data_IF_424069312729
#
_entry.id   IF_424069312729
#
_cell.length_a   1.000
_cell.length_b   1.000
_cell.length_c   1.000
_cell.angle_alpha   90.00
_cell.angle_beta   90.00
_cell.angle_gamma   90.00
#
_symmetry.space_group_name_H-M   'P 1'
#
loop_
_entity.id
_entity.type
_entity.pdbx_description
1 polymer ?
#
# COMPACT_ATOMS: atom_id res chain seq x y z
N UNK A 1 -28.66 -28.78 28.33
CA UNK A 1 -26.66 -29.29 28.51
C UNK A 1 -26.62 -29.35 26.54
N UNK A 2 -27.86 -29.73 25.75
CA UNK A 2 -27.04 -29.52 24.35
C UNK A 2 -27.11 -28.24 23.47
N UNK A 3 -27.85 -27.59 23.81
CA UNK A 3 -28.07 -26.37 22.89
C UNK A 3 -26.70 -25.16 22.78
N UNK A 4 -25.95 -25.38 24.35
CA UNK A 4 -24.95 -24.60 24.45
C UNK A 4 -23.48 -25.10 23.57
N UNK A 5 -23.57 -26.36 23.34
CA UNK A 5 -22.71 -26.91 22.37
C UNK A 5 -22.63 -26.63 20.92
N UNK A 6 -23.83 -26.55 20.69
CA UNK A 6 -24.30 -26.24 18.83
C UNK A 6 -23.95 -24.37 18.68
N UNK A 7 -24.20 -23.72 20.05
CA UNK A 7 -23.68 -22.07 19.42
C UNK A 7 -22.74 -22.12 19.45
N UNK A 8 -21.25 -22.76 20.47
CA UNK A 8 -20.22 -22.48 20.68
C UNK A 8 -19.56 -23.05 18.69
N UNK A 9 -20.28 -24.06 18.70
CA UNK A 9 -19.60 -24.75 17.24
C UNK A 9 -19.92 -23.86 16.07
N UNK A 10 -21.71 -23.63 16.06
CA UNK A 10 -21.03 -23.07 14.61
C UNK A 10 -20.46 -21.19 15.40
N UNK A 11 -20.49 -21.10 16.73
CA UNK A 11 -19.63 -19.25 16.32
C UNK A 11 -18.04 -19.97 16.27
N UNK A 12 -17.84 -21.36 16.25
CA UNK A 12 -16.73 -21.65 15.94
C UNK A 12 -16.24 -21.91 14.33
N UNK A 13 -17.24 -22.10 13.72
CA UNK A 13 -17.10 -22.74 12.33
C UNK A 13 -17.28 -20.74 11.97
N UNK A 14 -18.26 -20.24 11.99
CA UNK A 14 -18.15 -18.53 11.71
C UNK A 14 -16.65 -18.27 11.71
N UNK A 15 -16.32 -18.19 13.34
CA UNK A 15 -15.11 -17.54 13.48
C UNK A 15 -13.69 -17.49 12.22
N UNK A 16 -13.95 -19.51 11.82
CA UNK A 16 -13.02 -19.91 10.81
C UNK A 16 -13.30 -19.65 9.12
N UNK A 17 -14.51 -19.25 9.17
CA UNK A 17 -14.83 -18.75 8.14
C UNK A 17 -14.36 -17.10 7.92
N UNK A 18 -14.65 -15.88 8.63
CA UNK A 18 -14.18 -15.17 8.70
C UNK A 18 -12.74 -15.25 8.63
N UNK A 19 -12.16 -16.03 9.22
CA UNK A 19 -10.65 -16.43 9.15
C UNK A 19 -9.95 -16.82 7.69
N UNK A 20 -10.73 -17.46 7.59
CA UNK A 20 -10.72 -17.64 6.00
C UNK A 20 -10.87 -16.55 4.92
N UNK A 21 -11.89 -16.38 5.09
CA UNK A 21 -12.33 -15.22 3.74
C UNK A 21 -11.14 -13.78 4.07
N UNK A 22 -10.85 -13.51 5.02
CA UNK A 22 -9.39 -12.93 5.46
C UNK A 22 -8.27 -13.53 4.44
N UNK A 23 -7.79 -15.04 5.06
CA UNK A 23 -6.57 -15.21 3.81
C UNK A 23 -6.67 -15.24 2.28
N UNK A 24 -8.07 -15.88 2.26
CA UNK A 24 -8.23 -15.59 0.17
C UNK A 24 -7.80 -14.30 -0.19
N UNK A 25 -8.17 -13.18 0.58
CA UNK A 25 -8.35 -11.75 0.60
C UNK A 25 -6.81 -11.02 0.40
N UNK A 26 -6.01 -12.11 1.87
CA UNK A 26 -4.74 -11.82 1.45
C UNK A 26 -3.55 -12.17 0.75
N UNK A 27 -4.59 -13.32 0.33
CA UNK A 27 -3.48 -14.03 -0.82
C UNK A 27 -3.29 -13.64 -2.42
N UNK A 28 -4.67 -12.92 -2.49
CA UNK A 28 -4.95 -12.56 -3.82
C UNK A 28 -4.23 -11.21 -3.87
N UNK A 29 -4.04 -10.13 -3.02
CA UNK A 29 -3.24 -9.23 -2.99
C UNK A 29 -1.58 -9.37 -3.00
N UNK A 30 -0.82 -10.29 -2.09
CA UNK A 30 -0.08 -10.99 -2.52
C UNK A 30 0.44 -11.50 -4.14
N UNK A 31 -0.73 -12.01 -4.84
CA UNK A 31 -0.49 -12.48 -6.14
C UNK A 31 -0.49 -11.63 -7.05
N UNK A 32 -1.38 -9.94 -7.11
CA UNK A 32 -1.01 -8.79 -7.54
C UNK A 32 0.38 -7.81 -7.42
N UNK A 33 0.33 -8.97 -5.91
CA UNK A 33 1.80 -7.80 -6.09
C UNK A 33 2.81 -8.69 -6.52
N UNK A 34 3.30 -9.95 -6.51
CA UNK A 34 3.77 -10.35 -7.71
C UNK A 34 4.13 -10.36 -9.17
N UNK A 35 2.55 -9.96 -9.17
CA UNK A 35 2.07 -9.94 -10.68
C UNK A 35 3.04 -8.58 -11.38
N UNK A 36 2.91 -7.51 -10.52
CA UNK A 36 3.29 -5.88 -10.24
C UNK A 36 4.73 -5.96 -10.52
N UNK A 37 5.16 -6.74 -9.57
CA UNK A 37 6.80 -6.98 -9.17
C UNK A 37 7.16 -7.18 -10.62
N UNK A 38 6.62 -8.34 -10.97
CA UNK A 38 7.43 -9.50 -12.21
C UNK A 38 7.16 -8.46 -13.45
N UNK A 39 6.20 -7.45 -14.00
CA UNK A 39 5.72 -6.34 -14.88
C UNK A 39 6.80 -5.77 -14.66
N UNK A 40 6.87 -4.73 -13.19
CA UNK A 40 8.59 -4.10 -13.17
C UNK A 40 9.66 -4.32 -13.32
N UNK A 41 10.26 -5.56 -13.15
CA UNK A 41 11.04 -6.02 -13.73
C UNK A 41 11.50 -6.15 -15.20
N UNK A 42 10.33 -6.61 -16.26
CA UNK A 42 10.25 -6.60 -17.48
C UNK A 42 10.72 -5.15 -17.85
N UNK A 43 9.54 -4.10 -17.38
CA UNK A 43 10.00 -3.10 -17.80
C UNK A 43 11.31 -1.82 -17.36
N UNK A 44 12.00 -2.78 -16.40
CA UNK A 44 13.06 -2.25 -16.12
C UNK A 44 14.03 -2.84 -16.85
N UNK A 45 13.90 -4.26 -17.86
CA UNK A 45 15.22 -4.73 -18.69
C UNK A 45 14.83 -4.35 -20.03
N UNK A 46 13.75 -3.86 -19.99
CA UNK A 46 13.71 -2.49 -21.18
C UNK A 46 13.87 -1.60 -21.25
N UNK A 47 14.39 -0.82 -19.78
CA UNK A 47 14.33 0.30 -20.08
C UNK A 47 13.63 1.32 -20.07
N UNK A 48 12.48 1.10 -19.61
CA UNK A 48 11.12 1.30 -19.49
C UNK A 48 11.06 2.22 -18.21
N UNK A 49 12.17 2.77 -17.57
CA UNK A 49 11.73 3.22 -16.29
C UNK A 49 10.43 3.98 -15.56
N UNK A 50 9.88 5.19 -16.67
CA UNK A 50 8.39 5.52 -15.46
C UNK A 50 7.63 4.09 -15.61
N UNK A 51 7.38 3.08 -16.41
CA UNK A 51 6.18 2.17 -16.46
C UNK A 51 6.85 1.06 -15.48
N UNK A 52 8.21 0.50 -15.65
CA UNK A 52 8.69 -0.19 -14.37
C UNK A 52 8.47 0.61 -13.02
N UNK A 53 8.89 2.33 -12.95
CA UNK A 53 8.74 2.71 -11.39
C UNK A 53 7.26 2.49 -11.16
N UNK A 54 6.12 2.29 -12.20
CA UNK A 54 4.65 2.28 -12.04
C UNK A 54 4.23 1.09 -11.70
N UNK A 55 5.22 -0.19 -11.65
CA UNK A 55 4.66 -1.36 -11.47
C UNK A 55 5.43 -1.38 -10.05
N UNK A 56 6.55 -0.95 -9.53
CA UNK A 56 6.93 -0.82 -8.37
C UNK A 56 6.01 -0.56 -7.46
N UNK A 57 5.59 0.31 -7.53
CA UNK A 57 4.41 1.87 -6.86
C UNK A 57 3.66 0.34 -6.99
N UNK A 58 2.74 -0.19 -7.41
CA UNK A 58 1.50 -1.18 -7.59
C UNK A 58 2.12 -2.13 -6.56
N UNK A 59 3.08 -2.86 -6.82
CA UNK A 59 3.69 -4.10 -6.02
C UNK A 59 3.62 -3.82 -4.33
N UNK A 60 4.39 -2.46 -4.37
CA UNK A 60 4.44 -2.25 -2.90
C UNK A 60 2.99 -1.95 -2.19
N UNK A 61 2.11 -1.16 -3.47
CA UNK A 61 1.11 -0.88 -2.33
C UNK A 61 0.36 -2.34 -2.16
N UNK A 62 -0.16 -3.22 -2.95
CA UNK A 62 -0.63 -4.75 -2.58
C UNK A 62 0.08 -5.67 -1.34
N UNK A 63 1.57 -5.20 -1.46
CA UNK A 63 2.44 -5.91 -0.15
C UNK A 63 2.06 -5.23 0.75
N UNK A 64 1.80 -4.24 0.97
CA UNK A 64 1.21 -3.11 2.26
C UNK A 64 0.40 -3.74 2.45
N UNK A 65 -0.73 -3.73 1.70
CA UNK A 65 -1.88 -4.44 2.58
C UNK A 65 -1.98 -5.81 2.81
N UNK A 66 -1.33 -6.49 2.28
CA UNK A 66 -0.73 -8.03 2.40
C UNK A 66 -0.24 -7.73 4.01
N UNK A 67 0.94 -7.60 4.27
CA UNK A 67 1.94 -6.95 5.46
C UNK A 67 0.64 -6.35 6.38
N UNK A 68 -0.09 -5.85 6.35
CA UNK A 68 -0.91 -5.11 7.54
C UNK A 68 -1.80 -6.26 7.66
N UNK A 69 -2.71 -6.92 6.90
CA UNK A 69 -3.73 -8.17 7.54
C UNK A 69 -3.18 -8.83 8.01
N UNK A 70 -1.82 -9.49 7.62
CA UNK A 70 -0.85 -10.41 8.21
C UNK A 70 -0.65 -10.47 10.00
N UNK A 71 -0.46 -9.24 9.98
CA UNK A 71 -0.17 -8.55 11.72
C UNK A 71 -1.66 -8.59 12.09
N UNK A 72 -2.22 -7.90 11.39
CA UNK A 72 -3.57 -7.27 12.22
C UNK A 72 -5.05 -7.64 12.20
N UNK A 73 -4.89 -8.77 11.51
CA UNK A 73 -5.95 -9.62 11.68
C UNK A 73 -5.96 -11.29 11.45
N UNK A 74 -4.86 -11.45 11.11
CA UNK A 74 -4.53 -13.02 11.01
C UNK A 74 -3.49 -13.06 12.24
N UNK A 75 -2.60 -12.86 12.30
CA UNK A 75 -2.08 -12.50 13.55
C UNK A 75 -0.88 -13.96 13.44
N UNK A 76 -0.37 -13.92 12.11
CA UNK A 76 0.21 -14.59 10.64
C UNK A 76 1.68 -14.20 10.88
N UNK A 77 2.27 -14.47 12.09
CA UNK A 77 4.30 -14.00 12.20
C UNK A 77 4.48 -13.88 10.54
N UNK A 78 5.15 -15.21 10.72
CA UNK A 78 5.60 -16.21 9.40
C UNK A 78 5.25 -15.33 8.22
N UNK A 79 3.82 -15.25 7.59
CA UNK A 79 3.66 -14.48 6.31
C UNK A 79 3.82 -13.14 6.84
N UNK A 80 3.68 -12.26 7.68
CA UNK A 80 3.80 -11.43 7.65
C UNK A 80 5.56 -10.84 7.62
N UNK A 81 6.17 -11.34 8.58
CA UNK A 81 7.49 -11.69 8.47
C UNK A 81 8.13 -11.41 6.75
N UNK A 82 8.24 -12.28 6.28
CA UNK A 82 7.98 -12.90 5.05
C UNK A 82 7.69 -11.75 3.74
N UNK A 83 6.24 -11.41 4.14
CA UNK A 83 6.01 -10.21 3.17
C UNK A 83 6.57 -9.15 3.36
N UNK A 84 7.24 -8.73 4.57
CA UNK A 84 7.93 -7.16 4.96
C UNK A 84 9.00 -7.43 4.14
N UNK A 85 9.85 -8.76 4.18
CA UNK A 85 11.17 -9.33 3.99
C UNK A 85 10.73 -8.60 1.62
N UNK A 86 9.64 -9.21 1.67
CA UNK A 86 9.20 -9.26 0.11
C UNK A 86 9.46 -6.85 0.01
N UNK A 87 8.59 -6.79 0.68
CA UNK A 87 8.88 -4.83 0.43
C UNK A 87 9.66 -4.42 1.18
N UNK A 88 10.49 -4.43 1.87
CA UNK A 88 12.20 -3.97 1.95
C UNK A 88 12.43 -3.89 0.87
N UNK A 89 12.64 -5.15 -0.13
CA UNK A 89 13.74 -5.46 -1.31
C UNK A 89 12.88 -4.77 -2.58
N UNK A 90 11.76 -4.90 -2.74
CA UNK A 90 10.92 -3.85 -3.86
C UNK A 90 10.48 -2.77 -3.69
N UNK A 91 10.99 -2.06 -2.47
CA UNK A 91 11.30 -0.88 -2.12
C UNK A 91 12.55 -0.32 -2.53
N UNK A 92 13.26 -0.55 -2.16
CA UNK A 92 14.80 -0.68 -2.66
C UNK A 92 15.26 -0.34 -3.94
N UNK A 93 14.81 -1.30 -4.75
CA UNK A 93 14.41 -1.58 -5.94
C UNK A 93 13.74 -0.68 -6.96
N UNK A 94 12.47 -0.33 -6.52
CA UNK A 94 11.62 0.78 -6.50
C UNK A 94 12.49 1.92 -6.79
N UNK A 95 13.50 2.72 -5.82
CA UNK A 95 14.02 3.55 -5.58
C UNK A 95 15.44 3.80 -6.50
N UNK A 96 15.88 2.83 -6.97
CA UNK A 96 16.81 2.52 -8.31
C UNK A 96 16.19 2.85 -9.56
N UNK A 97 15.07 2.44 -9.49
CA UNK A 97 14.37 2.90 -10.21
C UNK A 97 13.61 4.39 -10.95
N UNK A 98 13.61 4.57 -9.79
CA UNK A 98 12.86 6.02 -9.70
C UNK A 98 14.19 7.28 -10.29
N UNK A 99 15.45 6.99 -9.61
CA UNK A 99 16.45 7.67 -9.76
C UNK A 99 16.63 7.66 -10.97
N UNK A 100 16.84 6.28 -11.97
CA UNK A 100 16.56 6.25 -13.67
C UNK A 100 15.34 7.08 -14.01
N UNK A 101 14.74 6.73 -13.52
CA UNK A 101 13.45 7.10 -14.42
C UNK A 101 13.32 9.18 -14.25
N UNK A 102 13.85 9.47 -13.50
CA UNK A 102 14.46 11.33 -13.07
C UNK A 102 15.16 11.38 -14.09
N UNK A 103 16.25 10.78 -14.18
CA UNK A 103 17.85 11.43 -15.02
C UNK A 103 17.19 11.12 -16.66
N UNK A 104 16.56 10.14 -16.78
CA UNK A 104 15.61 10.00 -17.95
C UNK A 104 14.59 11.09 -18.44
N UNK A 105 14.00 11.46 -17.98
CA UNK A 105 13.01 12.27 -17.84
C UNK A 105 12.86 14.07 -18.19
N UNK A 106 12.34 14.57 -18.78
CA UNK A 106 12.77 16.29 -19.23
C UNK A 106 11.68 16.87 -18.50
N UNK A 107 10.43 16.41 -18.76
CA UNK A 107 9.65 17.19 -18.04
C UNK A 107 9.36 17.24 -16.63
N UNK A 108 9.42 18.30 -16.10
CA UNK A 108 9.46 18.97 -14.37
C UNK A 108 8.58 18.52 -14.06
N UNK A 109 7.16 18.63 -14.49
CA UNK A 109 5.89 17.60 -13.70
C UNK A 109 6.11 16.58 -13.47
N UNK A 110 6.42 15.70 -14.33
CA UNK A 110 6.96 14.47 -14.60
C UNK A 110 8.03 13.68 -13.24
N UNK A 111 9.56 14.88 -13.36
CA UNK A 111 10.12 14.56 -12.30
C UNK A 111 9.56 14.72 -11.08
N UNK A 112 8.77 16.09 -10.68
CA UNK A 112 8.35 16.32 -9.33
C UNK A 112 7.32 14.90 -8.94
N UNK A 113 6.54 14.32 -9.78
CA UNK A 113 6.10 12.92 -9.79
C UNK A 113 6.93 11.99 -9.12
N UNK A 114 8.07 11.58 -9.66
CA UNK A 114 9.25 10.87 -9.41
C UNK A 114 9.49 10.97 -7.86
N UNK A 115 9.94 12.10 -7.79
CA UNK A 115 10.65 12.08 -6.47
C UNK A 115 9.12 12.16 -4.95
N UNK A 116 8.00 12.38 -5.37
CA UNK A 116 6.85 12.33 -4.84
C UNK A 116 6.79 10.61 -4.63
N UNK A 117 6.87 9.77 -5.36
CA UNK A 117 6.99 8.21 -5.33
C UNK A 117 8.19 7.82 -4.69
N UNK A 118 9.65 9.06 -4.61
CA UNK A 118 10.58 8.37 -3.58
C UNK A 118 10.45 8.58 -2.41
N UNK A 119 9.62 10.19 -2.02
CA UNK A 119 9.44 9.98 -0.84
C UNK A 119 8.28 9.20 -0.04
N UNK A 120 7.49 8.78 -0.73
CA UNK A 120 6.33 7.79 -0.52
C UNK A 120 6.98 6.85 -0.30
N UNK A 121 7.34 6.05 -0.75
CA UNK A 121 8.40 4.80 -1.22
C UNK A 121 9.03 4.53 0.83
N UNK A 122 10.08 5.60 1.08
CA UNK A 122 10.84 5.84 1.90
C UNK A 122 9.96 5.80 2.91
N UNK A 123 8.93 6.33 3.26
CA UNK A 123 7.80 6.19 4.66
C UNK A 123 7.30 5.06 4.56
N UNK A 124 7.13 4.19 3.32
CA UNK A 124 6.45 2.73 3.72
C UNK A 124 7.81 1.85 4.37
N UNK A 125 8.86 2.43 3.58
CA UNK A 125 9.98 1.02 4.08
C UNK A 125 10.42 1.42 5.70
N UNK A 126 10.48 2.57 5.86
CA UNK A 126 10.47 3.01 7.26
C UNK A 126 9.45 2.68 8.20
N UNK A 127 8.09 2.38 7.87
CA UNK A 127 6.94 1.72 8.56
C UNK A 127 7.14 0.52 9.04
N UNK A 128 7.49 -0.58 7.39
CA UNK A 128 7.24 -2.07 7.50
C UNK A 128 9.09 -2.50 8.56
N UNK A 129 10.23 -1.57 8.51
CA UNK A 129 10.82 -2.06 9.59
C UNK A 129 10.67 -1.67 10.87
N UNK A 130 9.98 -1.14 11.07
CA UNK A 130 9.32 -0.21 12.54
C UNK A 130 8.60 -1.28 13.13
N UNK A 131 7.24 -1.80 12.40
CA UNK A 131 6.27 -2.54 12.25
C UNK A 131 7.08 -4.18 12.72
N UNK A 132 8.26 -4.43 12.08
CA UNK A 132 8.60 -5.67 12.16
C UNK A 132 9.45 -6.19 13.17
N UNK A 133 10.82 -4.69 13.46
CA UNK A 133 11.47 -4.97 14.27
C UNK A 133 11.99 -4.44 15.39
N UNK A 134 10.58 -3.14 15.77
CA UNK A 134 10.66 -2.00 16.64
C UNK A 134 11.74 -1.13 16.33
N UNK A 135 12.44 -1.04 15.72
CA UNK A 135 13.08 -0.01 14.89
C UNK A 135 12.37 0.91 15.40
N UNK A 136 12.68 2.03 15.85
CA UNK A 136 12.63 3.42 15.68
C UNK A 136 12.43 4.18 14.31
N UNK A 137 11.19 4.64 14.15
CA UNK A 137 11.14 5.41 12.56
C UNK A 137 11.98 6.36 12.15
N UNK A 138 12.31 7.27 13.36
CA UNK A 138 13.51 8.19 12.89
C UNK A 138 15.10 7.27 12.53
N UNK A 139 15.29 6.73 12.99
CA UNK A 139 16.21 5.29 12.87
C UNK A 139 16.39 4.81 11.81
N UNK A 140 15.11 4.22 11.23
CA UNK A 140 15.00 3.75 10.17
C UNK A 140 14.84 4.91 8.70
N UNK A 141 13.96 5.48 8.92
CA UNK A 141 14.14 6.82 8.27
C UNK A 141 15.81 7.57 7.75
N UNK A 142 16.66 7.95 8.92
CA UNK A 142 18.36 8.16 8.94
C UNK A 142 18.76 7.79 8.42
N UNK A 143 18.92 5.99 8.09
CA UNK A 143 19.28 4.80 7.43
C UNK A 143 19.01 5.07 6.15
N UNK A 144 18.22 5.14 5.92
CA UNK A 144 17.48 5.47 4.44
C UNK A 144 17.94 6.97 3.80
N UNK A 145 17.73 8.06 4.42
CA UNK A 145 18.04 9.46 4.45
C UNK A 145 19.78 9.43 4.16
N UNK A 146 20.51 8.66 5.04
CA UNK A 146 22.04 8.69 4.69
C UNK A 146 22.03 8.24 2.87
N UNK A 147 21.26 7.63 2.72
CA UNK A 147 21.69 6.62 1.40
C UNK A 147 20.70 7.65 0.54
N UNK A 148 20.11 8.71 0.91
CA UNK A 148 19.28 9.84 -0.12
C UNK A 148 19.55 10.97 0.04
N UNK A 149 19.90 11.86 -0.50
CA UNK A 149 19.19 13.44 0.34
C UNK A 149 18.10 14.47 0.35
N UNK A 150 17.38 14.62 0.96
CA UNK A 150 16.43 15.65 1.08
C UNK A 150 14.86 14.94 0.99
N UNK A 151 14.47 14.41 2.27
CA UNK A 151 12.74 15.12 1.69
C UNK A 151 12.20 16.09 3.12
N UNK A 152 11.63 17.36 2.47
CA UNK A 152 11.18 18.32 3.73
C UNK A 152 9.87 17.95 4.13
N UNK A 153 9.34 17.93 5.64
CA UNK A 153 7.76 17.29 5.82
C UNK A 153 7.06 16.39 5.26
N UNK A 154 7.30 14.92 6.40
CA UNK A 154 6.05 14.89 6.82
C UNK A 154 5.66 13.31 7.94
N UNK A 155 5.27 14.03 8.92
CA UNK A 155 4.47 12.89 10.16
C UNK A 155 3.55 12.34 9.66
N UNK A 156 3.20 11.75 8.45
CA UNK A 156 2.40 11.02 7.39
C UNK A 156 2.47 10.02 8.32
N UNK A 157 1.71 9.46 9.02
CA UNK A 157 1.38 7.91 8.95
C UNK A 157 1.05 7.19 7.17
N UNK A 158 0.93 5.84 7.80
CA UNK A 158 1.29 4.83 6.54
C UNK A 158 -0.34 4.63 5.90
N UNK A 159 -1.39 5.34 6.99
CA UNK A 159 -2.72 4.66 7.06
C UNK A 159 -3.31 6.25 6.21
N UNK A 160 -2.52 7.19 6.64
CA UNK A 160 -2.42 8.71 5.65
C UNK A 160 -2.00 8.59 4.11
N UNK A 161 -0.77 7.84 3.89
CA UNK A 161 0.17 7.24 3.42
C UNK A 161 -0.88 6.54 2.25
N UNK A 162 -1.61 5.41 2.30
CA UNK A 162 -2.12 4.57 1.74
C UNK A 162 -3.42 5.52 1.14
N UNK A 163 -3.93 5.99 1.96
CA UNK A 163 -5.51 6.46 1.08
C UNK A 163 -5.22 7.74 0.43
N UNK A 164 -3.91 8.20 0.87
CA UNK A 164 -3.55 9.44 -0.26
C UNK A 164 -3.15 8.49 -1.80
N UNK A 165 -2.39 7.73 -1.93
CA UNK A 165 -2.09 7.25 -2.94
C UNK A 165 -3.42 7.05 -3.98
N UNK A 166 -4.25 6.27 -3.09
CA UNK A 166 -5.31 5.87 -3.70
C UNK A 166 -6.00 7.32 -3.78
N UNK A 167 -6.36 7.98 -3.10
CA UNK A 167 -6.97 9.74 -3.65
C UNK A 167 -6.03 10.10 -4.88
N UNK A 168 -5.21 9.91 -5.37
CA UNK A 168 -3.84 10.42 -6.33
C UNK A 168 -4.71 9.72 -7.42
N UNK A 169 -4.84 8.41 -7.58
CA UNK A 169 -5.01 7.57 -8.37
C UNK A 169 -5.86 7.77 -9.26
N UNK A 170 -7.37 8.25 -8.47
CA UNK A 170 -8.79 8.18 -8.49
C UNK A 170 -8.29 9.67 -9.54
N UNK A 171 -8.22 10.86 -9.31
CA UNK A 171 -7.97 12.41 -9.67
C UNK A 171 -7.10 11.72 -10.86
N UNK A 172 -5.90 10.98 -11.32
CA UNK A 172 -5.39 10.80 -12.43
C UNK A 172 -6.58 10.30 -13.34
N UNK A 173 -7.25 9.35 -13.09
CA UNK A 173 -7.86 8.57 -14.03
C UNK A 173 -8.94 9.04 -14.40
N UNK A 174 -9.83 10.39 -13.61
CA UNK A 174 -10.92 11.27 -13.59
C UNK A 174 -9.92 12.20 -14.82
N UNK A 175 -9.27 12.75 -14.61
CA UNK A 175 -8.18 13.76 -15.41
C UNK A 175 -8.30 13.28 -17.04
N UNK A 176 -8.33 11.78 -17.04
CA UNK A 176 -8.32 11.49 -18.71
C UNK A 176 -9.25 10.43 -18.94
N UNK A 177 -10.34 11.34 -18.23
CA UNK A 177 -11.93 10.95 -18.63
C UNK A 177 -11.88 9.12 -18.20
N UNK A 178 -11.01 8.71 -17.76
CA UNK A 178 -11.28 6.79 -17.34
C UNK A 178 -12.11 6.72 -16.03
N UNK A 179 -13.40 6.67 -16.48
CA UNK A 179 -14.51 7.05 -15.14
C UNK A 179 -14.63 5.35 -14.52
N UNK A 180 -14.57 5.01 -15.02
CA UNK A 180 -14.27 3.29 -14.98
C UNK A 180 -13.57 3.07 -14.06
N UNK A 181 -12.55 3.23 -14.23
CA UNK A 181 -10.53 3.26 -13.60
C UNK A 181 -10.75 3.54 -11.95
N UNK A 182 -11.43 4.72 -12.44
CA UNK A 182 -11.44 5.83 -11.18
C UNK A 182 -12.36 5.48 -10.01
N UNK A 183 -13.69 4.68 -10.32
CA UNK A 183 -14.47 3.73 -9.83
C UNK A 183 -13.97 2.55 -9.37
N UNK A 184 -13.17 1.86 -10.21
CA UNK A 184 -12.17 0.50 -9.12
C UNK A 184 -11.41 1.06 -7.98
N UNK A 185 -10.46 2.35 -8.33
CA UNK A 185 -9.42 2.55 -7.40
C UNK A 185 -10.42 3.31 -6.06
N UNK A 186 -11.94 3.71 -6.39
CA UNK A 186 -12.73 4.71 -5.53
C UNK A 186 -12.99 3.31 -4.29
N UNK A 187 -13.22 2.12 -4.93
CA UNK A 187 -13.83 0.65 -4.35
C UNK A 187 -12.69 0.47 -3.25
N UNK A 188 -11.47 0.05 -4.11
CA UNK A 188 -10.33 -0.18 -3.50
C UNK A 188 -10.00 0.50 -2.52
N UNK A 189 -10.36 2.02 -2.23
CA UNK A 189 -10.43 3.09 -1.19
C UNK A 189 -11.38 3.00 -0.14
N UNK A 190 -12.65 2.38 -0.94
CA UNK A 190 -13.79 2.02 0.24
C UNK A 190 -13.15 0.78 1.16
N UNK A 191 -12.80 -0.28 0.38
CA UNK A 191 -12.58 -1.45 1.37
C UNK A 191 -11.24 -1.07 2.36
N UNK A 192 -9.89 -0.52 1.97
CA UNK A 192 -9.50 -0.37 2.86
C UNK A 192 -9.83 0.91 3.99
N UNK A 193 -10.83 1.70 3.72
CA UNK A 193 -11.12 2.59 4.76
C UNK A 193 -11.96 1.51 5.69
N UNK A 194 -12.72 0.88 4.97
CA UNK A 194 -13.46 -0.52 6.04
C UNK A 194 -12.88 -1.08 6.61
N UNK A 195 -11.42 -1.63 6.44
CA UNK A 195 -10.66 -2.16 7.56
C UNK A 195 -10.23 -1.57 8.14
N UNK A 196 -10.07 -0.25 8.48
CA UNK A 196 -9.50 0.79 9.38
C UNK A 196 -10.61 0.33 10.92
N UNK A 197 -9.51 0.46 11.90
CA UNK A 197 -10.05 1.15 13.39
C UNK A 197 -10.70 2.31 13.29
N UNK A 198 -12.33 2.69 13.80
CA UNK A 198 -12.75 3.91 13.90
C UNK A 198 -11.89 5.19 13.96
N UNK A 199 -11.23 4.55 15.14
CA UNK A 199 -9.85 6.08 15.96
C UNK A 199 -8.86 6.38 15.22
N UNK A 200 -8.53 5.49 13.91
CA UNK A 200 -7.78 5.23 12.97
C UNK A 200 -8.07 6.44 11.93
N UNK A 201 -9.44 5.86 11.43
CA UNK A 201 -10.77 7.05 10.28
C UNK A 201 -10.46 8.49 10.63
N UNK A 202 -10.75 8.96 12.11
CA UNK A 202 -10.80 10.02 12.30
C UNK A 202 -9.99 11.15 12.76
N UNK A 203 -8.61 10.09 12.64
CA UNK A 203 -7.26 10.54 13.61
C UNK A 203 -6.64 11.19 11.67
N UNK A 204 -6.81 10.49 10.82
CA UNK A 204 -6.15 10.77 9.58
C UNK A 204 -7.02 11.42 8.65
N UNK A 205 -8.57 11.33 8.51
CA UNK A 205 -9.20 12.19 7.53
C UNK A 205 -9.41 11.64 6.29
N UNK A 206 -9.52 10.40 6.68
CA UNK A 206 -9.15 8.78 5.39
C UNK A 206 -10.99 8.82 5.39
N UNK A 207 -11.95 9.24 6.60
CA UNK A 207 -13.23 9.35 5.96
C UNK A 207 -13.41 10.61 4.91
N UNK A 208 -13.11 11.62 5.50
CA UNK A 208 -13.41 12.81 4.43
C UNK A 208 -13.11 12.40 3.37
N UNK A 209 -11.88 12.07 3.10
CA UNK A 209 -11.20 11.66 1.28
C UNK A 209 -12.44 10.82 0.80
N UNK A 210 -12.52 9.51 1.96
CA UNK A 210 -14.04 9.06 0.87
C UNK A 210 -14.96 9.48 0.47
N UNK A 211 -15.85 10.67 1.60
CA UNK A 211 -16.92 11.16 1.49
C UNK A 211 -16.72 12.16 0.07
N UNK A 212 -15.32 12.61 0.28
CA UNK A 212 -14.94 13.57 -1.36
C UNK A 212 -15.08 12.84 -2.27
N UNK A 213 -14.74 11.61 -2.92
CA UNK A 213 -14.60 10.99 -3.67
C UNK A 213 -16.32 10.25 -4.08
N UNK A 214 -16.77 9.57 -3.18
CA UNK A 214 -18.08 9.31 -3.49
C UNK A 214 -19.42 10.16 -4.12
N UNK A 215 -19.06 11.75 -3.28
CA UNK A 215 -19.93 12.89 -4.19
C UNK A 215 -19.49 12.97 -5.52
N UNK A 216 -18.09 12.92 -5.69
CA UNK A 216 -17.30 13.31 -6.92
C UNK A 216 -17.41 12.12 -8.27
N UNK A 217 -17.83 10.78 -7.65
CA UNK A 217 -18.18 9.83 -8.18
C UNK A 217 -19.49 9.82 -9.03
N UNK A 218 -20.88 10.20 -7.94
CA UNK A 218 -21.73 9.77 -8.11
C UNK A 218 -22.38 8.38 -7.40
N UNK A 219 -21.69 8.01 -6.20
CA UNK A 219 -22.28 7.07 -5.45
C UNK A 219 -22.76 6.93 -4.09
#
# INVERSE_FOLDING_TARGET
>A
MKLKNKFVFFLFIFLLFLVWANIDIVKNYEEKAENSYKYAKIYRLQQDYLKSLVSYVNSITYYTLAFHLYIDKLKDKENFFRVGEKLLIISLESDEVADKAYEKTNDQNKKINIMNIKASNYSNFASVLEKMYGVDYKVATKKYEELIKEPKNSDDSIILFVAKNFAKAIDVMLSVNNIQKAKEYFNELQIFYKTLDNRVKDKYNVKEMVEFYKKKLGE
#
